data_IF_052456220170
#
_entry.id   IF_052456220170
#
_cell.length_a   1.000
_cell.length_b   1.000
_cell.length_c   1.000
_cell.angle_alpha   90.00
_cell.angle_beta   90.00
_cell.angle_gamma   90.00
#
_symmetry.space_group_name_H-M   'P 1'
#
loop_
_entity.id
_entity.type
_entity.pdbx_description
1 polymer ?
#
# COMPACT_ATOMS: atom_id res chain seq x y z
N UNK A 1 -15.08 12.59 -0.93
CA UNK A 1 -14.92 13.64 -1.95
C UNK A 1 -13.62 12.75 -3.20
N UNK A 2 -13.93 12.96 -4.69
CA UNK A 2 -13.57 12.38 -5.52
C UNK A 2 -11.59 12.03 -5.56
N UNK A 3 -10.99 13.39 -4.23
CA UNK A 3 -9.73 13.51 -4.56
C UNK A 3 -9.37 12.38 -3.49
N UNK A 4 -10.07 12.36 -2.34
CA UNK A 4 -9.87 11.06 -1.79
C UNK A 4 -9.52 9.95 -2.20
N UNK A 5 -10.73 9.02 -2.78
CA UNK A 5 -10.49 8.17 -3.80
C UNK A 5 -9.80 8.52 -4.45
N UNK A 6 -9.13 9.41 -5.21
CA UNK A 6 -7.54 9.42 -6.15
C UNK A 6 -6.37 8.55 -5.64
N UNK A 7 -5.92 9.38 -4.29
CA UNK A 7 -5.38 9.85 -3.39
C UNK A 7 -5.16 7.65 -3.11
N UNK A 8 -6.20 6.70 -2.50
CA UNK A 8 -6.22 5.51 -2.20
C UNK A 8 -5.87 4.86 -3.51
N UNK A 9 -6.35 5.40 -4.94
CA UNK A 9 -5.86 4.29 -6.04
C UNK A 9 -4.71 4.57 -6.15
N UNK A 10 -3.86 5.78 -5.95
CA UNK A 10 -2.56 5.93 -6.26
C UNK A 10 -1.42 4.83 -5.37
N UNK A 11 -2.18 4.06 -4.23
CA UNK A 11 -1.52 3.38 -3.94
C UNK A 11 -1.46 1.86 -4.37
N UNK A 12 -2.85 1.48 -4.81
CA UNK A 12 -3.01 0.39 -5.75
C UNK A 12 -1.87 0.55 -6.73
N UNK A 13 -1.36 1.29 -7.22
CA UNK A 13 -0.48 1.57 -8.47
C UNK A 13 1.15 0.96 -7.80
N UNK A 14 1.49 1.70 -6.75
CA UNK A 14 2.46 1.49 -5.64
C UNK A 14 2.53 0.09 -5.69
N UNK A 15 1.32 -0.94 -5.18
CA UNK A 15 1.60 -1.90 -4.80
C UNK A 15 1.80 -2.83 -6.54
N UNK A 16 1.16 -2.45 -7.70
CA UNK A 16 0.99 -3.10 -9.04
C UNK A 16 2.74 -3.13 -8.90
N UNK A 17 3.41 -2.07 -9.09
CA UNK A 17 5.16 -1.50 -9.09
C UNK A 17 5.57 -3.18 -8.49
N UNK A 18 5.10 -2.92 -7.01
CA UNK A 18 5.83 -4.21 -6.55
C UNK A 18 5.78 -5.37 -6.88
N UNK A 19 4.29 -5.83 -7.35
CA UNK A 19 4.50 -7.06 -8.05
C UNK A 19 5.67 -6.85 -9.17
N UNK A 20 5.67 -6.32 -10.07
CA UNK A 20 6.57 -6.33 -11.57
C UNK A 20 7.57 -6.30 -11.19
N UNK A 21 8.06 -5.07 -9.46
CA UNK A 21 9.47 -5.19 -9.50
C UNK A 21 10.33 -7.01 -8.74
N UNK A 22 9.19 -7.48 -8.12
CA UNK A 22 8.91 -9.08 -7.63
C UNK A 22 9.27 -10.00 -9.23
N UNK A 23 8.47 -10.11 -9.84
CA UNK A 23 9.05 -10.94 -11.59
C UNK A 23 10.45 -10.66 -11.79
N UNK A 24 10.51 -9.11 -11.84
CA UNK A 24 11.98 -8.76 -12.66
C UNK A 24 12.84 -9.23 -11.55
N UNK A 25 13.01 -9.26 -10.84
CA UNK A 25 13.99 -9.32 -9.46
C UNK A 25 14.05 -11.08 -9.58
N UNK A 26 12.85 -12.05 -10.02
CA UNK A 26 12.90 -13.75 -10.00
C UNK A 26 14.09 -13.88 -11.47
N UNK A 27 14.16 -12.91 -12.05
CA UNK A 27 14.71 -13.33 -13.31
C UNK A 27 16.32 -12.99 -13.05
N UNK A 28 16.50 -11.89 -11.93
CA UNK A 28 17.86 -12.29 -12.20
C UNK A 28 18.74 -12.87 -11.29
N UNK A 29 20.11 -12.96 -11.54
CA UNK A 29 21.06 -14.18 -11.16
C UNK A 29 21.52 -13.66 -9.81
N UNK A 30 21.64 -12.33 -9.11
CA UNK A 30 22.38 -12.24 -8.20
C UNK A 30 21.13 -11.82 -6.93
N UNK A 31 20.08 -11.97 -7.35
CA UNK A 31 18.82 -12.11 -6.34
C UNK A 31 19.11 -13.56 -5.97
N UNK A 32 18.93 -12.98 -3.98
CA UNK A 32 18.89 -14.07 -2.94
C UNK A 32 19.51 -15.25 -3.57
N UNK A 33 21.33 -14.96 -4.07
CA UNK A 33 22.06 -15.80 -4.79
C UNK A 33 23.16 -15.74 -3.09
N UNK A 34 22.73 -16.13 -1.66
CA UNK A 34 23.12 -16.82 -0.66
C UNK A 34 22.32 -18.09 -0.01
N UNK A 35 23.67 -18.65 0.54
CA UNK A 35 22.99 -19.76 1.32
C UNK A 35 22.78 -19.78 2.47
N UNK A 36 21.83 -19.82 3.74
CA UNK A 36 21.10 -19.98 5.08
C UNK A 36 20.98 -21.78 5.12
N UNK A 37 22.03 -21.71 6.28
CA UNK A 37 21.41 -23.24 7.02
C UNK A 37 21.90 -24.67 5.78
N UNK A 38 22.97 -24.03 4.72
CA UNK A 38 23.46 -25.08 3.64
C UNK A 38 22.31 -25.38 2.34
N UNK A 39 21.79 -24.40 2.20
CA UNK A 39 20.42 -24.34 1.39
C UNK A 39 20.55 -23.00 0.73
N UNK A 40 20.77 -23.16 -0.81
CA UNK A 40 20.61 -21.88 -1.71
C UNK A 40 19.30 -21.51 -1.91
N UNK A 41 19.03 -20.26 -1.07
CA UNK A 41 17.29 -19.96 -1.42
C UNK A 41 16.95 -19.56 -2.84
N UNK A 42 18.35 -19.58 -3.51
CA UNK A 42 17.06 -18.82 -5.34
C UNK A 42 16.86 -20.57 -5.02
N UNK A 43 17.62 -22.04 -5.46
CA UNK A 43 17.30 -23.00 -5.20
C UNK A 43 15.23 -23.51 -4.80
N UNK A 44 15.32 -22.95 -3.03
CA UNK A 44 14.54 -23.51 -2.26
C UNK A 44 13.29 -22.38 -3.09
N UNK A 45 13.17 -21.73 -3.52
CA UNK A 45 12.23 -20.47 -4.06
C UNK A 45 11.90 -20.71 -5.65
N UNK A 46 13.31 -21.98 -6.46
CA UNK A 46 12.90 -22.06 -7.29
C UNK A 46 12.90 -20.60 -9.00
N UNK A 47 14.22 -19.72 -8.26
CA UNK A 47 13.76 -18.45 -8.68
C UNK A 47 14.19 -18.93 -10.33
N UNK A 48 13.79 -18.64 -11.18
CA UNK A 48 14.12 -18.70 -12.61
C UNK A 48 13.09 -17.36 -12.99
N UNK A 49 13.06 -16.65 -14.73
CA UNK A 49 12.58 -15.88 -15.68
C UNK A 49 11.34 -16.42 -15.23
N UNK A 50 10.09 -15.89 -14.90
CA UNK A 50 9.08 -16.18 -15.27
C UNK A 50 8.04 -14.93 -16.05
N UNK A 51 7.71 -15.85 -17.57
CA UNK A 51 6.81 -15.19 -18.59
C UNK A 51 5.88 -14.83 -17.46
N UNK A 52 5.06 -13.50 -18.57
CA UNK A 52 3.88 -12.76 -18.32
C UNK A 52 3.09 -14.11 -18.78
N UNK A 53 2.31 -14.89 -18.07
CA UNK A 53 1.29 -15.84 -18.05
C UNK A 53 0.08 -15.44 -17.24
N UNK A 54 -0.99 -16.00 -18.11
CA UNK A 54 -2.50 -16.06 -17.57
C UNK A 54 -2.29 -16.15 -16.00
N UNK A 55 -1.64 -16.86 -15.47
CA UNK A 55 -1.63 -17.09 -13.33
C UNK A 55 -0.94 -16.09 -13.05
N UNK A 56 0.21 -15.78 -13.41
CA UNK A 56 1.18 -14.09 -13.34
C UNK A 56 -0.49 -12.95 -13.35
N UNK A 57 -0.89 -12.84 -14.26
CA UNK A 57 -2.33 -11.92 -14.26
C UNK A 57 -3.11 -12.46 -12.81
N UNK A 58 -3.46 -13.71 -12.53
CA UNK A 58 -4.25 -13.73 -11.65
C UNK A 58 -3.80 -13.64 -10.59
N UNK A 59 -2.16 -13.66 -10.00
CA UNK A 59 -1.79 -13.12 -8.86
C UNK A 59 -2.09 -11.56 -8.87
N UNK A 60 -1.86 -10.62 -10.09
CA UNK A 60 -1.86 -9.30 -10.20
C UNK A 60 -3.46 -8.79 -9.56
N UNK A 61 -4.86 -9.86 -10.35
CA UNK A 61 -5.66 -9.53 -9.75
C UNK A 61 -6.48 -9.76 -8.26
N UNK A 62 -5.57 -10.60 -7.61
CA UNK A 62 -5.76 -10.89 -6.28
C UNK A 62 -4.80 -9.59 -5.02
N UNK A 63 -3.77 -9.34 -5.97
CA UNK A 63 -3.43 -8.52 -5.05
C UNK A 63 -4.26 -7.02 -5.45
N UNK A 64 -4.54 -6.85 -6.54
CA UNK A 64 -5.48 -5.22 -6.77
C UNK A 64 -6.69 -5.05 -5.74
N UNK A 65 -7.17 -6.78 -5.79
CA UNK A 65 -8.12 -6.77 -4.29
C UNK A 65 -7.94 -6.60 -3.39
N UNK A 66 -6.87 -6.90 -2.51
CA UNK A 66 -6.30 -6.78 -1.17
C UNK A 66 -6.01 -5.62 -1.30
N UNK A 67 -5.36 -4.56 -2.10
CA UNK A 67 -4.50 -3.57 -2.30
C UNK A 67 -5.73 -2.71 -2.24
N UNK A 68 -6.91 -2.20 -2.63
CA UNK A 68 -7.62 -1.41 -2.71
C UNK A 68 -8.70 -1.67 -2.04
N UNK A 69 -9.52 -3.18 -0.74
CA UNK A 69 -9.75 -2.96 0.17
C UNK A 69 -9.10 -2.54 1.09
N UNK A 70 -7.47 -2.62 1.39
CA UNK A 70 -6.82 -1.20 2.29
C UNK A 70 -6.44 -0.32 2.52
N UNK A 71 -6.99 0.09 1.38
CA UNK A 71 -6.68 1.52 0.76
C UNK A 71 -8.11 2.28 1.13
N UNK A 72 -9.06 1.42 0.85
CA UNK A 72 -10.61 2.33 0.72
C UNK A 72 -10.71 2.17 2.62
N UNK A 73 -10.36 0.80 3.14
CA UNK A 73 -10.45 1.26 4.74
C UNK A 73 -10.09 1.83 5.73
N UNK A 74 -8.55 2.38 5.19
CA UNK A 74 -7.94 3.07 5.68
C UNK A 74 -8.16 4.57 5.20
N UNK A 75 -8.29 4.95 4.11
CA UNK A 75 -9.72 6.04 3.89
C UNK A 75 -11.06 6.48 4.72
N UNK A 76 -11.59 5.61 4.96
CA UNK A 76 -12.97 5.50 5.72
C UNK A 76 -12.93 5.64 7.04
N UNK A 77 -11.27 5.42 7.35
CA UNK A 77 -11.44 5.50 9.04
C UNK A 77 -10.65 6.60 9.22
N UNK A 78 -9.70 7.44 8.30
CA UNK A 78 -9.23 8.93 8.76
C UNK A 78 -10.78 9.77 8.53
N UNK A 79 -11.54 9.36 7.24
CA UNK A 79 -12.83 10.26 6.99
C UNK A 79 -13.48 10.39 8.26
N UNK A 80 -13.83 9.46 9.11
CA UNK A 80 -14.38 9.14 10.39
C UNK A 80 -13.65 10.07 11.63
N UNK A 81 -12.50 9.79 11.96
CA UNK A 81 -11.79 10.56 12.69
C UNK A 81 -12.09 12.13 12.15
N UNK A 82 -11.54 12.46 11.18
CA UNK A 82 -12.02 13.92 10.87
C UNK A 82 -13.57 14.41 11.03
N UNK A 83 -14.24 13.51 10.99
CA UNK A 83 -15.87 13.88 11.42
C UNK A 83 -16.19 13.85 12.90
N UNK A 84 -15.38 13.37 13.55
CA UNK A 84 -15.36 13.17 14.93
C UNK A 84 -14.33 14.14 15.85
N UNK A 85 -12.84 14.75 15.21
CA UNK A 85 -12.30 15.35 15.64
C UNK A 85 -12.48 17.08 14.79
N UNK A 86 -13.30 17.16 13.86
CA UNK A 86 -13.53 18.45 13.15
C UNK A 86 -12.40 19.85 13.26
N UNK A 87 -11.18 19.18 12.98
CA UNK A 87 -10.09 19.70 13.31
C UNK A 87 -10.12 21.28 12.48
N UNK A 88 -9.88 22.06 13.02
CA UNK A 88 -9.91 23.56 12.92
C UNK A 88 -8.24 24.16 12.27
N UNK A 89 -7.54 23.49 12.93
CA UNK A 89 -5.98 23.98 12.73
C UNK A 89 -4.94 22.91 12.26
N UNK A 90 -3.66 23.34 11.45
CA UNK A 90 -3.04 22.22 10.96
C UNK A 90 -2.62 21.49 12.34
N UNK A 91 -2.46 21.76 13.33
CA UNK A 91 -2.24 20.85 14.46
C UNK A 91 -3.14 19.66 14.21
N UNK A 92 -4.41 20.08 14.84
CA UNK A 92 -5.21 18.99 14.47
C UNK A 92 -5.37 18.06 14.28
N UNK A 93 -5.28 18.89 12.47
CA UNK A 93 -5.50 17.95 11.33
C UNK A 93 -4.26 16.56 11.36
N UNK A 94 -2.74 16.77 11.59
CA UNK A 94 -1.89 16.37 12.21
C UNK A 94 -2.14 15.03 13.10
N UNK A 95 -2.28 15.42 14.37
CA UNK A 95 -3.05 15.02 15.64
C UNK A 95 -4.26 13.56 15.02
N UNK A 96 -5.00 14.05 14.22
CA UNK A 96 -6.24 13.50 13.45
C UNK A 96 -5.89 12.45 12.75
N UNK A 97 -4.86 12.33 12.08
CA UNK A 97 -4.33 11.67 11.01
C UNK A 97 -3.42 10.98 11.67
N UNK A 98 -2.80 11.31 12.68
CA UNK A 98 -1.75 10.27 13.68
C UNK A 98 -2.83 9.31 14.24
N UNK A 99 -4.01 10.16 15.07
CA UNK A 99 -4.93 8.81 16.02
C UNK A 99 -5.15 8.15 15.05
N UNK A 100 -5.70 8.25 13.82
CA UNK A 100 -6.24 7.38 12.65
C UNK A 100 -5.11 6.26 12.62
N UNK A 101 -4.02 6.55 11.90
CA UNK A 101 -3.00 5.90 11.59
C UNK A 101 -2.82 4.59 12.39
N UNK A 102 -2.46 5.10 14.20
CA UNK A 102 -2.07 4.12 15.03
C UNK A 102 -2.97 3.46 14.95
N UNK A 103 -4.43 3.40 15.40
CA UNK A 103 -5.39 2.43 15.15
C UNK A 103 -5.51 2.01 13.88
N UNK A 104 -5.35 2.42 12.94
CA UNK A 104 -5.48 1.14 11.59
C UNK A 104 -4.22 0.46 10.86
N UNK A 105 -3.35 1.10 11.16
CA UNK A 105 -1.49 0.30 10.67
C UNK A 105 -1.72 -0.98 11.38
N UNK A 106 -1.51 -1.10 13.27
CA UNK A 106 -1.59 -2.28 13.44
C UNK A 106 -2.61 -3.27 12.58
N UNK A 107 -3.82 -3.29 12.68
CA UNK A 107 -4.76 -4.35 11.66
C UNK A 107 -3.85 -4.54 10.42
N UNK A 108 -3.57 -3.79 9.66
CA UNK A 108 -2.90 -3.38 8.37
C UNK A 108 -1.98 -4.11 8.24
N UNK A 109 -0.55 -4.08 9.03
CA UNK A 109 0.26 -4.96 9.24
C UNK A 109 0.31 -6.43 9.51
N UNK A 110 -0.35 -6.51 10.46
CA UNK A 110 -1.05 -7.82 11.16
C UNK A 110 -1.48 -9.10 9.75
N UNK A 111 -2.23 -8.18 8.86
CA UNK A 111 -3.10 -8.70 7.48
C UNK A 111 -1.78 -9.39 6.52
N UNK A 112 -1.24 -8.10 6.47
CA UNK A 112 0.06 -8.10 5.34
C UNK A 112 1.11 -9.44 5.91
N UNK A 113 0.79 -9.44 7.02
CA UNK A 113 2.07 -10.26 7.32
C UNK A 113 1.81 -11.63 7.43
N UNK A 114 0.73 -12.13 8.30
CA UNK A 114 -0.24 -13.00 7.47
C UNK A 114 -0.04 -13.60 6.45
N UNK A 115 -0.41 -12.72 5.42
CA UNK A 115 -0.68 -13.28 3.76
C UNK A 115 0.86 -13.87 3.55
N UNK A 116 1.92 -12.52 3.76
CA UNK A 116 3.47 -13.00 2.87
C UNK A 116 3.73 -13.92 3.62
N UNK A 117 3.30 -14.66 4.64
CA UNK A 117 3.78 -15.57 5.50
C UNK A 117 3.08 -17.14 4.70
N UNK A 118 1.82 -16.81 4.41
CA UNK A 118 1.30 -17.88 3.60
C UNK A 118 1.52 -18.15 2.35
N UNK A 119 2.25 -17.51 2.08
CA UNK A 119 2.73 -17.30 0.20
C UNK A 119 4.21 -17.70 0.37
N UNK A 120 4.58 -17.73 1.49
CA UNK A 120 5.95 -18.68 1.62
C UNK A 120 6.20 -19.85 1.07
N UNK A 121 5.29 -20.61 1.29
CA UNK A 121 5.34 -22.49 1.37
C UNK A 121 5.02 -22.80 -0.09
N UNK A 122 4.05 -21.64 -0.45
CA UNK A 122 3.44 -21.73 -2.09
C UNK A 122 4.87 -21.27 -3.17
N UNK A 123 5.47 -19.93 -3.00
CA UNK A 123 6.82 -19.85 -3.61
C UNK A 123 7.86 -21.10 -3.49
N UNK A 124 7.59 -21.89 -2.53
CA UNK A 124 8.39 -23.19 -2.19
C UNK A 124 8.44 -24.21 -2.58
N UNK A 125 7.22 -24.28 -2.93
CA UNK A 125 6.13 -25.63 -3.41
C UNK A 125 7.06 -26.33 -4.85
N UNK A 126 7.44 -27.65 -4.55
CA UNK A 126 7.55 -28.29 -5.75
C UNK A 126 7.01 -29.81 -6.09
N UNK A 127 5.65 -29.15 -5.93
CA UNK A 127 4.86 -30.18 -6.29
C UNK A 127 3.66 -30.32 -7.76
N UNK A 128 2.87 -31.23 -8.01
CA UNK A 128 2.28 -30.99 -9.24
C UNK A 128 1.10 -29.57 -9.40
N UNK A 129 1.30 -28.64 -9.88
CA UNK A 129 0.47 -27.73 -10.25
C UNK A 129 1.52 -26.61 -9.32
N UNK A 130 2.61 -26.70 -8.94
CA UNK A 130 3.73 -25.27 -8.66
C UNK A 130 3.77 -24.38 -9.94
N UNK A 131 3.98 -25.17 -10.88
CA UNK A 131 4.10 -24.24 -12.44
C UNK A 131 2.81 -23.27 -12.67
N UNK A 132 2.03 -23.60 -11.80
CA UNK A 132 1.17 -22.39 -12.19
C UNK A 132 0.60 -21.13 -10.83
N UNK A 133 0.84 -22.04 -9.46
CA UNK A 133 0.85 -21.49 -8.24
C UNK A 133 1.67 -20.97 -7.84
N UNK A 134 2.68 -20.64 -8.36
CA UNK A 134 4.35 -19.69 -8.41
C UNK A 134 4.12 -18.97 -8.75
N UNK A 135 4.01 -18.68 -10.08
CA UNK A 135 4.03 -17.52 -10.86
C UNK A 135 3.10 -16.75 -10.80
N UNK A 136 1.69 -17.31 -9.93
CA UNK A 136 0.75 -16.14 -9.33
C UNK A 136 1.08 -15.93 -8.42
N UNK A 137 1.90 -16.61 -7.05
CA UNK A 137 1.84 -16.11 -5.72
C UNK A 137 3.49 -14.90 -6.09
N UNK A 138 4.19 -14.65 -7.02
CA UNK A 138 5.25 -13.87 -6.71
C UNK A 138 4.77 -12.29 -7.66
N UNK A 139 3.83 -12.31 -7.94
CA UNK A 139 3.38 -10.48 -7.83
C UNK A 139 2.35 -10.50 -6.54
N UNK A 140 1.70 -11.16 -6.16
CA UNK A 140 0.99 -11.10 -5.06
C UNK A 140 2.16 -10.76 -3.92
N UNK A 141 2.81 -11.40 -3.54
CA UNK A 141 4.29 -11.72 -2.56
C UNK A 141 4.83 -10.38 -2.91
N UNK A 142 5.21 -9.66 -3.91
CA UNK A 142 6.15 -8.74 -4.29
C UNK A 142 5.17 -7.44 -3.79
N UNK A 143 4.16 -7.71 -4.68
CA UNK A 143 3.07 -5.93 -4.11
C UNK A 143 3.19 -5.88 -2.55
N UNK A 144 2.54 -7.00 -2.02
CA UNK A 144 2.15 -7.25 -0.59
C UNK A 144 3.34 -6.45 0.52
N UNK A 145 4.62 -6.98 -0.01
CA UNK A 145 5.76 -6.02 0.58
C UNK A 145 6.06 -4.54 0.45
N UNK A 146 5.52 -4.12 -0.71
CA UNK A 146 5.52 -2.72 -0.94
C UNK A 146 4.13 -2.11 -0.61
N UNK A 147 3.37 -3.08 -0.41
CA UNK A 147 1.83 -2.15 0.12
C UNK A 147 2.32 -1.91 1.17
N UNK A 148 3.31 -2.67 1.80
CA UNK A 148 3.62 -2.18 3.38
C UNK A 148 3.82 -0.79 3.74
N UNK A 149 4.71 -0.28 2.74
CA UNK A 149 4.69 1.58 2.90
C UNK A 149 3.97 2.13 2.28
N UNK A 150 2.75 1.92 1.32
CA UNK A 150 1.33 2.35 1.34
C UNK A 150 0.37 2.27 2.10
N UNK A 151 0.51 1.46 3.53
CA UNK A 151 0.07 2.15 4.51
C UNK A 151 0.43 3.31 5.43
N UNK A 152 1.73 3.75 5.32
CA UNK A 152 2.09 4.67 5.78
C UNK A 152 1.77 6.07 5.15
N UNK A 153 2.15 5.84 3.33
CA UNK A 153 2.49 6.93 2.57
C UNK A 153 0.66 7.22 2.26
N UNK A 154 0.25 6.84 2.65
CA UNK A 154 -1.61 7.56 2.22
C UNK A 154 -1.95 8.18 3.10
N UNK A 155 -1.76 7.80 4.79
CA UNK A 155 -2.48 9.07 5.24
C UNK A 155 -1.24 10.04 5.22
N UNK A 156 0.13 9.41 4.99
CA UNK A 156 0.93 11.27 4.50
C UNK A 156 -0.07 12.12 3.66
N UNK A 157 0.15 11.66 2.60
CA UNK A 157 -0.71 12.49 1.29
C UNK A 157 -1.85 12.71 1.81
N UNK A 158 -2.55 12.00 2.10
CA UNK A 158 -3.90 12.45 3.11
C UNK A 158 -3.79 13.99 3.75
N UNK A 159 -2.32 13.84 4.83
CA UNK A 159 -2.56 14.57 5.98
C UNK A 159 -2.07 16.19 4.71
N UNK A 160 -1.12 15.78 3.88
CA UNK A 160 -0.72 16.97 3.27
C UNK A 160 -1.87 17.98 2.25
N UNK A 161 -2.87 17.08 1.92
CA UNK A 161 -3.68 17.53 0.99
C UNK A 161 -4.54 18.36 2.09
N UNK A 162 -4.83 18.02 3.25
CA UNK A 162 -6.11 18.56 4.03
C UNK A 162 -5.37 19.59 4.82
N UNK A 163 -4.21 19.34 5.14
CA UNK A 163 -3.22 20.54 5.45
C UNK A 163 -3.26 22.04 4.83
N UNK A 164 -3.10 21.53 3.17
CA UNK A 164 -3.34 22.92 2.02
C UNK A 164 -4.70 22.91 2.10
N UNK A 165 -5.72 22.51 2.65
CA UNK A 165 -7.12 22.60 2.14
C UNK A 165 -7.25 23.87 3.62
N UNK A 166 -7.22 23.46 4.47
CA UNK A 166 -6.95 24.69 5.71
C UNK A 166 -6.52 26.11 5.70
N UNK A 167 -5.47 25.53 5.42
CA UNK A 167 -4.21 27.23 5.60
C UNK A 167 -5.37 28.03 4.39
N UNK A 168 -5.84 27.17 3.05
CA UNK A 168 -6.59 27.90 1.92
C UNK A 168 -7.51 28.49 2.51
N UNK A 169 -8.44 27.39 3.39
CA UNK A 169 -9.91 28.56 3.96
C UNK A 169 -9.71 29.30 4.92
N UNK A 170 -8.50 29.40 5.75
CA UNK A 170 -8.31 30.43 6.47
C UNK A 170 -7.33 31.51 5.24
N UNK A 171 -7.06 31.44 4.61
CA UNK A 171 -6.24 32.23 3.76
C UNK A 171 -7.25 33.47 2.99
N UNK A 172 -8.32 32.60 2.68
CA UNK A 172 -9.94 32.82 2.01
C UNK A 172 -10.39 34.15 3.08
N UNK A 173 -10.61 33.71 4.31
CA UNK A 173 -11.52 34.22 5.35
C UNK A 173 -10.68 35.74 6.13
N UNK A 174 -9.53 35.28 5.93
CA UNK A 174 -9.07 36.76 6.34
C UNK A 174 -8.46 37.50 5.23
N UNK A 175 -8.74 37.41 3.69
CA UNK A 175 -8.85 38.28 2.89
C UNK A 175 -10.42 38.85 2.47
N UNK A 176 -10.90 38.10 3.24
CA UNK A 176 -12.79 38.62 3.22
C UNK A 176 -13.26 39.65 4.22
N UNK A 177 -12.77 39.19 5.41
CA UNK A 177 -12.46 40.12 6.77
C UNK A 177 -11.78 41.77 6.12
N UNK A 178 -10.49 41.88 5.54
CA UNK A 178 -9.91 42.65 4.87
C UNK A 178 -10.43 43.26 4.35
N UNK A 179 -11.71 42.77 3.05
CA UNK A 179 -12.36 43.80 2.52
C UNK A 179 -13.58 44.67 3.37
N UNK A 180 -14.00 43.56 4.05
CA UNK A 180 -15.58 44.41 4.51
C UNK A 180 -15.30 45.34 5.48
N UNK A 181 -13.63 45.66 5.87
CA UNK A 181 -13.08 46.85 6.49
C UNK A 181 -12.62 47.89 5.90
N UNK A 182 -12.27 47.70 4.44
CA UNK A 182 -12.03 48.99 3.69
C UNK A 182 -13.23 49.94 3.34
N UNK A 183 -14.65 49.08 3.45
CA UNK A 183 -16.18 49.45 2.52
C UNK A 183 -16.74 50.51 4.14
#
# INVERSE_FOLDING_TARGET
TVTASLIHFSGVFVAFSGGFIMLWLYGQDWFMNFSVAGQNLREMFQMHPVNLSVAVWVGFIALFGIATNDGVIMGTYIHQVFEEMKPATVKDVREAVVTAGKKRVRPAMMTTAVTVIALLPVLSSTGKGADIMAPMAIPAFGGMVIQVMTVFVVPLFQAIWREGTVTRAARKAINTNDKDQEE
#
